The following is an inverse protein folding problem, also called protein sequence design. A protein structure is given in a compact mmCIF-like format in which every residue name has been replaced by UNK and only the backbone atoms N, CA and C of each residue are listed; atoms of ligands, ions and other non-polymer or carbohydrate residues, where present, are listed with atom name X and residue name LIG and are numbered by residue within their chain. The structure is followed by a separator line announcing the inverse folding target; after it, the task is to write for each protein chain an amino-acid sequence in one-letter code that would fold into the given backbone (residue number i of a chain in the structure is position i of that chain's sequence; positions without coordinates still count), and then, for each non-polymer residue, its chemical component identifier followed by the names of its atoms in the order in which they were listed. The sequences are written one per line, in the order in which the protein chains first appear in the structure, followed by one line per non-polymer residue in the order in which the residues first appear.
data_IF_004605101645
#
_entry.id   IF_004605101645
#
_cell.length_a   1.000
_cell.length_b   1.000
_cell.length_c   1.000
_cell.angle_alpha   90.00
_cell.angle_beta   90.00
_cell.angle_gamma   90.00
#
_symmetry.space_group_name_H-M   'P 1'
#
loop_
_entity.id
_entity.type
_entity.pdbx_description
1 polymer ?
#
# COMPACT_ATOMS: atom_id res chain seq x y z
N UNK A 1 9.99 15.90 -13.77
CA UNK A 1 10.08 17.06 -13.75
C UNK A 1 10.52 17.71 -12.29
N UNK A 2 9.67 17.59 -11.53
CA UNK A 2 9.83 17.93 -9.77
C UNK A 2 10.95 16.50 -9.08
N UNK A 3 11.80 16.00 -9.49
CA UNK A 3 12.67 15.08 -9.02
C UNK A 3 14.20 16.08 -9.26
N UNK A 4 13.96 16.96 -10.61
CA UNK A 4 15.24 17.82 -10.94
C UNK A 4 15.81 18.29 -9.48
N UNK A 5 14.69 19.70 -9.11
CA UNK A 5 15.27 20.33 -7.94
C UNK A 5 16.22 19.68 -6.61
N UNK A 6 15.47 18.33 -6.56
CA UNK A 6 15.71 17.39 -5.35
C UNK A 6 17.12 16.73 -6.07
N UNK A 7 17.79 16.31 -7.08
CA UNK A 7 18.59 15.56 -7.46
C UNK A 7 19.93 16.99 -7.14
N UNK A 8 19.47 17.84 -7.75
CA UNK A 8 20.45 19.37 -7.57
C UNK A 8 21.08 19.80 -6.25
N UNK A 9 19.55 19.49 -5.17
CA UNK A 9 19.89 20.06 -3.94
C UNK A 9 20.94 18.78 -3.29
N UNK A 10 20.65 17.94 -3.33
CA UNK A 10 22.04 16.61 -3.33
C UNK A 10 22.64 16.73 -3.67
N UNK A 11 23.58 17.31 -4.60
CA UNK A 11 24.95 17.74 -4.55
C UNK A 11 25.23 18.55 -3.40
N UNK A 12 25.29 19.29 -2.98
CA UNK A 12 25.52 19.99 -1.62
C UNK A 12 25.39 18.96 -0.64
N UNK A 13 24.60 18.42 -0.13
CA UNK A 13 25.03 17.58 0.85
C UNK A 13 25.67 15.74 0.11
N UNK A 14 25.83 15.73 -0.74
CA UNK A 14 27.34 14.96 -0.79
C UNK A 14 28.60 15.91 -0.38
N UNK A 15 28.88 16.78 -0.95
CA UNK A 15 30.24 17.55 -0.55
C UNK A 15 30.12 17.46 0.81
N UNK A 16 29.37 17.55 1.93
CA UNK A 16 29.32 17.62 3.19
C UNK A 16 29.70 16.03 3.34
N UNK A 17 29.01 15.41 3.06
CA UNK A 17 28.86 13.94 3.42
C UNK A 17 30.40 13.33 3.26
N UNK A 18 31.09 13.51 2.12
CA UNK A 18 32.31 13.36 1.34
C UNK A 18 33.36 13.46 2.69
N UNK A 19 33.38 14.44 3.31
CA UNK A 19 33.66 15.15 4.76
C UNK A 19 34.20 13.73 5.93
N UNK A 20 32.90 12.99 5.55
CA UNK A 20 32.98 12.35 7.36
C UNK A 20 33.62 10.86 6.64
N UNK A 21 34.67 10.70 7.54
CA UNK A 21 35.67 9.63 7.34
C UNK A 21 35.05 8.90 7.23
N UNK A 22 33.76 8.17 8.06
CA UNK A 22 33.19 6.83 7.86
C UNK A 22 32.15 6.17 6.93
N UNK A 23 31.99 7.48 6.01
CA UNK A 23 31.31 7.35 4.82
C UNK A 23 32.93 6.78 3.07
N UNK A 24 32.09 5.60 2.88
CA UNK A 24 32.88 5.08 2.06
C UNK A 24 32.29 6.27 0.79
N UNK A 25 33.75 6.58 0.08
CA UNK A 25 33.59 7.49 -1.12
C UNK A 25 33.86 6.96 -2.13
N UNK A 26 33.45 4.81 -2.48
CA UNK A 26 33.44 4.23 -3.49
C UNK A 26 31.39 3.96 -3.95
N UNK A 27 31.11 4.14 -2.72
CA UNK A 27 29.70 3.72 -2.49
C UNK A 27 28.85 5.41 -3.18
N UNK A 28 29.54 6.24 -2.73
CA UNK A 28 29.19 7.48 -2.48
C UNK A 28 29.46 7.94 -4.29
N UNK A 29 30.16 7.61 -4.77
CA UNK A 29 30.34 7.86 -6.27
C UNK A 29 29.19 6.80 -7.45
N UNK A 30 29.23 5.63 -6.35
CA UNK A 30 28.31 4.70 -7.26
C UNK A 30 27.25 4.78 -7.14
N UNK A 31 26.40 5.84 -5.95
CA UNK A 31 25.55 6.12 -5.58
C UNK A 31 24.78 7.09 -6.61
N UNK A 32 25.93 8.44 -6.82
CA UNK A 32 25.76 9.26 -8.28
C UNK A 32 25.57 8.70 -9.11
N UNK A 33 26.26 7.63 -9.85
CA UNK A 33 26.15 7.09 -10.87
C UNK A 33 24.77 6.60 -11.50
N UNK A 34 24.11 5.53 -10.04
CA UNK A 34 23.03 5.18 -10.07
C UNK A 34 21.90 6.71 -10.24
N UNK A 35 22.09 7.62 -9.30
CA UNK A 35 21.21 8.95 -9.44
C UNK A 35 21.37 9.52 -10.97
N UNK A 36 22.40 9.78 -11.44
CA UNK A 36 22.02 10.68 -12.44
C UNK A 36 22.07 9.41 -13.91
N UNK A 37 21.78 8.23 -13.89
CA UNK A 37 21.18 7.42 -14.57
C UNK A 37 19.88 7.50 -14.69
N UNK A 38 19.19 7.35 -13.62
CA UNK A 38 17.65 7.58 -12.97
C UNK A 38 16.91 8.60 -13.37
N UNK A 39 18.27 9.81 -13.17
CA UNK A 39 17.31 11.11 -13.14
C UNK A 39 17.22 11.40 -15.17
N UNK A 40 18.30 10.99 -15.55
CA UNK A 40 18.35 10.39 -17.22
C UNK A 40 16.94 9.79 -18.03
N UNK A 41 16.58 9.38 -17.36
CA UNK A 41 15.52 7.54 -17.55
C UNK A 41 14.46 8.54 -17.20
N UNK A 42 14.82 9.10 -16.27
CA UNK A 42 13.06 9.74 -15.62
C UNK A 42 12.63 11.00 -16.70
N UNK A 43 13.79 11.55 -16.73
CA UNK A 43 13.73 12.94 -17.83
C UNK A 43 13.25 12.15 -19.49
N UNK A 44 13.63 11.43 -19.52
CA UNK A 44 13.42 10.58 -21.20
C UNK A 44 12.26 10.20 -21.06
N UNK A 45 11.64 9.30 -20.11
CA UNK A 45 10.18 9.09 -19.75
C UNK A 45 9.24 10.16 -19.74
N UNK A 46 9.61 11.35 -19.52
CA UNK A 46 9.14 12.56 -19.12
C UNK A 46 8.53 13.03 -20.79
N UNK A 47 9.80 13.03 -21.48
CA UNK A 47 9.82 13.83 -22.36
C UNK A 47 9.04 12.56 -23.56
N UNK A 48 9.27 11.59 -23.52
CA UNK A 48 8.45 10.35 -24.07
C UNK A 48 6.77 10.81 -24.12
N UNK A 49 6.85 10.76 -22.76
CA UNK A 49 5.16 11.06 -22.65
C UNK A 49 4.26 12.01 -23.19
N UNK A 50 5.58 13.24 -22.78
CA UNK A 50 4.66 14.66 -23.21
C UNK A 50 4.71 14.57 -24.80
N UNK A 51 5.69 14.15 -25.54
CA UNK A 51 5.70 14.06 -27.31
C UNK A 51 4.25 13.04 -27.32
N UNK A 52 4.29 12.36 -26.54
CA UNK A 52 2.80 11.15 -27.23
C UNK A 52 1.60 12.10 -26.79
N UNK A 53 1.85 12.95 -25.49
CA UNK A 53 0.36 13.83 -24.77
C UNK A 53 0.11 15.07 -26.07
N UNK A 54 1.21 15.59 -26.59
CA UNK A 54 1.13 16.29 -27.61
C UNK A 54 0.82 15.44 -28.90
N UNK A 55 1.04 14.76 -29.36
CA UNK A 55 0.81 14.11 -30.63
C UNK A 55 -0.70 13.49 -31.13
N UNK A 56 -1.18 13.34 -29.55
CA UNK A 56 -2.53 12.60 -29.51
C UNK A 56 -3.36 14.01 -29.74
N UNK A 57 -3.18 15.09 -29.63
CA UNK A 57 -4.06 16.28 -29.54
C UNK A 57 -3.94 16.65 -31.09
N UNK A 58 -3.39 15.83 -32.04
CA UNK A 58 -3.74 16.19 -32.99
C UNK A 58 -4.22 14.82 -33.68
N UNK A 59 -4.47 14.09 -33.70
CA UNK A 59 -4.36 12.17 -33.86
C UNK A 59 -5.57 11.86 -33.16
N UNK A 60 -6.59 12.43 -32.11
CA UNK A 60 -7.52 12.11 -31.45
C UNK A 60 -7.33 10.90 -30.32
N UNK A 61 -6.10 9.49 -30.63
CA UNK A 61 -6.13 8.88 -30.18
C UNK A 61 -4.46 8.54 -30.11
N UNK A 62 -3.48 7.81 -28.69
CA UNK A 62 -2.50 7.25 -28.30
C UNK A 62 -2.03 6.31 -28.84
N UNK A 63 -0.61 6.36 -29.15
CA UNK A 63 -0.11 4.88 -29.67
C UNK A 63 0.25 3.92 -28.60
N UNK A 64 -0.32 2.70 -29.11
CA UNK A 64 0.39 1.65 -28.00
C UNK A 64 1.63 1.09 -28.02
N UNK A 65 2.27 1.17 -29.44
CA UNK A 65 3.49 1.38 -29.26
C UNK A 65 4.41 2.45 -28.22
N UNK A 66 4.04 3.74 -28.46
CA UNK A 66 4.47 4.92 -27.36
C UNK A 66 4.06 4.81 -25.82
N UNK A 67 2.62 3.91 -25.52
CA UNK A 67 2.36 3.53 -24.13
C UNK A 67 3.12 2.50 -23.95
N UNK A 68 3.38 1.93 -24.68
CA UNK A 68 4.60 0.54 -24.25
C UNK A 68 5.97 1.13 -24.08
N UNK A 69 6.44 2.06 -24.78
CA UNK A 69 7.46 2.51 -24.53
C UNK A 69 7.59 3.26 -23.32
N UNK A 70 6.61 4.18 -23.03
CA UNK A 70 6.73 5.20 -21.87
C UNK A 70 6.65 4.40 -20.78
N UNK A 71 5.82 3.21 -20.49
CA UNK A 71 5.87 2.19 -19.40
C UNK A 71 7.00 1.13 -18.92
N UNK A 72 7.86 1.18 -19.83
CA UNK A 72 8.77 -0.01 -20.35
C UNK A 72 9.97 1.22 -19.52
N UNK A 73 10.19 2.23 -20.07
CA UNK A 73 11.24 3.79 -19.40
C UNK A 73 10.59 3.58 -17.68
N UNK A 74 9.50 3.71 -17.62
CA UNK A 74 8.81 3.60 -16.07
C UNK A 74 9.04 2.73 -15.09
N UNK A 75 9.37 1.53 -15.78
CA UNK A 75 9.87 0.31 -15.11
C UNK A 75 11.11 0.25 -14.98
N UNK A 76 11.67 0.52 -15.49
CA UNK A 76 13.80 0.64 -15.85
C UNK A 76 13.85 1.64 -14.66
N UNK A 77 13.15 2.85 -14.62
CA UNK A 77 13.34 3.65 -13.95
C UNK A 77 13.08 4.07 -12.75
N UNK A 78 12.06 3.01 -12.24
CA UNK A 78 11.90 2.14 -11.24
C UNK A 78 12.56 1.27 -10.71
N UNK A 79 13.16 0.55 -11.15
CA UNK A 79 13.82 -0.17 -10.84
C UNK A 79 15.47 0.25 -10.41
N UNK A 80 15.90 1.26 -11.07
CA UNK A 80 17.17 1.78 -10.84
C UNK A 80 16.76 2.85 -9.60
N UNK A 81 15.91 3.24 -9.61
CA UNK A 81 15.28 4.13 -8.23
C UNK A 81 15.12 3.33 -7.15
N UNK A 82 15.26 1.71 -6.87
CA UNK A 82 15.11 1.14 -6.59
C UNK A 82 16.48 1.07 -5.62
N UNK A 83 17.60 0.62 -7.10
CA UNK A 83 18.84 0.32 -6.67
C UNK A 83 19.59 1.65 -6.16
N UNK A 84 19.35 2.54 -6.50
CA UNK A 84 20.02 4.41 -5.85
C UNK A 84 19.62 4.35 -4.84
N UNK A 85 18.30 3.90 -3.93
CA UNK A 85 17.84 3.95 -2.98
C UNK A 85 18.45 3.36 -1.93
N UNK A 86 18.70 2.03 -2.36
CA UNK A 86 19.28 1.22 -1.37
C UNK A 86 20.80 1.54 -1.41
N UNK A 87 21.70 1.84 -1.93
CA UNK A 87 22.85 2.38 -1.87
C UNK A 87 22.86 3.59 -0.59
N UNK A 88 21.87 4.49 -1.30
CA UNK A 88 21.41 5.71 -0.75
C UNK A 88 21.36 5.30 1.10
N UNK A 89 20.32 4.44 1.06
CA UNK A 89 20.16 3.94 2.38
C UNK A 89 22.13 3.48 3.22
N UNK A 90 22.20 2.55 2.63
CA UNK A 90 23.78 1.74 2.92
C UNK A 90 25.02 3.29 3.53
N UNK A 91 24.95 4.36 2.54
CA UNK A 91 25.33 5.35 2.92
C UNK A 91 25.17 6.18 4.55
N UNK A 92 24.06 6.44 4.51
CA UNK A 92 22.67 6.95 5.33
C UNK A 92 23.07 6.20 6.93
N UNK A 93 22.66 4.55 6.79
CA UNK A 93 22.70 4.38 7.72
C UNK A 93 23.34 3.23 8.67
N UNK A 94 24.78 3.63 8.07
CA UNK A 94 25.73 2.70 8.54
C UNK A 94 25.65 2.15 10.41
N UNK A 95 25.02 3.12 11.25
CA UNK A 95 24.82 2.59 12.37
C UNK A 95 23.37 1.71 12.64
N UNK A 96 22.59 1.50 11.63
CA UNK A 96 21.67 0.39 11.15
C UNK A 96 22.43 -0.88 10.80
N UNK A 97 23.52 -1.35 10.86
CA UNK A 97 24.86 -1.89 10.34
C UNK A 97 24.49 -2.99 11.30
N UNK A 98 23.16 -3.91 11.82
CA UNK A 98 23.27 -4.81 12.61
C UNK A 98 24.21 -5.64 12.63
N UNK A 99 24.94 -6.28 14.03
CA UNK A 99 25.84 -7.92 13.50
C UNK A 99 24.60 -8.68 13.73
N UNK A 100 24.96 -9.23 12.20
CA UNK A 100 24.51 -10.79 12.34
C UNK A 100 24.07 -12.14 13.98
N UNK A 101 24.89 -11.24 14.99
CA UNK A 101 25.22 -12.21 15.98
C UNK A 101 23.70 -11.87 16.86
N UNK A 102 23.43 -10.38 16.28
CA UNK A 102 22.33 -9.83 17.49
C UNK A 102 21.21 -9.79 16.41
N UNK A 103 20.75 -9.74 15.53
CA UNK A 103 19.67 -9.38 14.60
C UNK A 103 19.35 -10.81 14.64
N UNK A 104 17.78 -10.06 15.41
CA UNK A 104 16.19 -10.77 15.45
C UNK A 104 15.69 -11.13 14.47
N UNK A 105 15.69 -9.90 13.32
CA UNK A 105 15.14 -10.38 12.15
C UNK A 105 15.92 -10.06 11.18
N UNK A 106 16.01 -10.95 9.71
CA UNK A 106 16.78 -10.04 8.49
C UNK A 106 16.81 -9.24 7.84
N UNK A 107 17.98 -8.12 8.38
CA UNK A 107 17.77 -6.30 7.63
C UNK A 107 16.98 -6.21 6.44
N UNK A 108 16.62 -7.14 5.37
CA UNK A 108 16.02 -6.68 4.43
C UNK A 108 14.57 -6.56 4.30
N UNK A 109 13.75 -6.97 5.71
CA UNK A 109 12.57 -6.46 5.92
C UNK A 109 12.57 -5.05 6.35
N UNK A 110 13.65 -4.15 7.08
CA UNK A 110 13.81 -3.02 6.96
C UNK A 110 13.88 -2.23 5.82
N UNK A 111 14.84 -3.08 4.22
CA UNK A 111 14.50 -2.21 3.20
C UNK A 111 13.84 -2.51 2.24
N UNK A 112 12.58 -3.99 2.55
CA UNK A 112 11.58 -3.81 1.94
C UNK A 112 10.55 -2.70 2.42
N UNK A 113 10.50 -2.38 4.04
CA UNK A 113 9.55 -1.54 4.51
C UNK A 113 9.69 -0.26 4.05
N UNK A 114 11.13 0.13 3.59
CA UNK A 114 11.20 1.28 3.21
C UNK A 114 10.90 1.89 1.70
N UNK A 115 11.19 0.76 0.68
CA UNK A 115 10.85 0.75 -0.39
C UNK A 115 9.24 0.45 -0.63
N UNK A 116 8.63 -0.17 0.36
CA UNK A 116 7.51 -0.41 0.02
C UNK A 116 6.73 1.14 0.53
N UNK A 117 7.02 1.72 1.31
CA UNK A 117 6.09 3.13 2.23
C UNK A 117 5.99 4.04 0.58
N UNK A 118 6.62 4.02 0.32
CA UNK A 118 6.79 4.99 -0.93
C UNK A 118 5.31 4.91 -1.45
N UNK A 119 4.80 3.61 -1.62
CA UNK A 119 3.40 3.64 -2.56
C UNK A 119 2.85 4.26 -2.25
N UNK A 120 2.25 3.79 -0.60
CA UNK A 120 0.91 4.17 0.16
C UNK A 120 1.49 5.53 0.29
N UNK A 121 2.52 6.09 0.38
CA UNK A 121 2.98 7.62 0.81
C UNK A 121 2.90 8.71 -0.05
N UNK A 122 3.52 8.68 -0.95
CA UNK A 122 4.18 9.32 -2.62
C UNK A 122 2.72 9.31 -3.41
N UNK A 123 2.54 7.63 -3.18
CA UNK A 123 1.17 7.82 -4.11
C UNK A 123 0.15 8.38 -3.74
N UNK A 124 -0.21 8.13 -2.59
CA UNK A 124 -1.45 8.98 -1.98
C UNK A 124 -1.26 10.61 -2.21
N UNK A 125 -0.48 10.82 -1.52
CA UNK A 125 -0.32 12.95 -2.12
C UNK A 125 -0.68 12.94 -4.06
N UNK A 126 -0.21 11.91 -4.60
CA UNK A 126 0.00 12.56 -6.15
C UNK A 126 -1.87 12.04 -6.32
N UNK A 127 -2.62 10.85 -5.97
CA UNK A 127 -3.46 10.52 -5.79
C UNK A 127 -4.52 11.34 -5.60
N UNK A 128 -4.50 12.32 -4.25
CA UNK A 128 -5.12 13.78 -3.94
C UNK A 128 -5.35 14.09 -4.77
N UNK A 129 -4.36 14.89 -5.03
CA UNK A 129 -3.99 16.10 -6.04
C UNK A 129 -4.62 15.68 -7.52
N UNK A 130 -4.11 14.36 -7.95
CA UNK A 130 -4.85 14.31 -9.29
C UNK A 130 -6.00 14.11 -8.85
N UNK A 131 -6.66 13.74 -8.23
CA UNK A 131 -8.38 13.69 -7.65
C UNK A 131 -8.82 15.02 -7.54
N UNK A 132 -8.38 15.72 -7.06
CA UNK A 132 -8.71 17.29 -6.74
C UNK A 132 -9.24 17.94 -7.84
N UNK A 133 -7.79 17.70 -8.91
CA UNK A 133 -7.74 18.69 -10.03
C UNK A 133 -8.92 17.35 -10.62
N UNK A 134 -9.00 16.08 -10.96
CA UNK A 134 -10.35 15.73 -11.60
C UNK A 134 -11.64 15.92 -11.29
N UNK A 135 -11.87 16.63 -9.94
CA UNK A 135 -12.96 17.02 -9.45
C UNK A 135 -12.96 18.63 -9.95
N UNK A 136 -12.28 19.39 -10.22
CA UNK A 136 -12.68 20.55 -10.22
C UNK A 136 -12.88 20.70 -11.77
N UNK A 137 -11.69 19.91 -12.85
CA UNK A 137 -11.88 20.06 -14.34
C UNK A 137 -13.43 18.92 -14.39
N UNK A 138 -14.16 18.43 -13.57
CA UNK A 138 -15.12 17.38 -13.86
C UNK A 138 -15.23 16.19 -14.66
N UNK A 139 -13.94 15.92 -15.01
CA UNK A 139 -13.51 14.80 -15.82
C UNK A 139 -13.78 13.29 -15.04
N UNK A 140 -14.91 12.79 -15.67
CA UNK A 140 -14.49 11.23 -15.49
C UNK A 140 -14.02 10.37 -15.36
N UNK A 141 -13.23 10.70 -16.61
CA UNK A 141 -11.62 9.27 -16.49
C UNK A 141 -10.59 9.43 -14.95
N UNK A 142 -10.66 10.74 -15.23
CA UNK A 142 -9.29 11.09 -14.14
C UNK A 142 -9.80 10.88 -12.38
N UNK A 143 -11.58 10.86 -12.07
CA UNK A 143 -11.54 10.51 -10.99
C UNK A 143 -11.47 9.35 -11.32
N UNK A 144 -11.83 8.64 -11.90
CA UNK A 144 -11.96 6.86 -12.05
C UNK A 144 -10.64 6.38 -11.66
N UNK A 145 -9.77 7.04 -12.61
CA UNK A 145 -8.02 6.84 -12.31
C UNK A 145 -7.75 7.12 -10.89
N UNK A 146 -7.78 8.29 -10.21
CA UNK A 146 -7.84 8.18 -8.87
C UNK A 146 -8.23 7.51 -7.37
N UNK A 147 -10.01 7.17 -8.34
CA UNK A 147 -10.23 5.93 -7.20
C UNK A 147 -9.81 4.60 -7.16
N UNK A 148 -8.99 4.25 -8.19
CA UNK A 148 -8.46 3.07 -8.15
C UNK A 148 -6.92 3.14 -7.72
N UNK A 149 -6.38 4.48 -8.34
CA UNK A 149 -4.94 4.32 -7.52
C UNK A 149 -4.87 4.46 -5.92
N UNK A 150 -6.51 5.27 -4.90
CA UNK A 150 -6.39 5.05 -3.64
C UNK A 150 -7.02 3.59 -3.16
N UNK A 151 -7.59 2.67 -3.95
CA UNK A 151 -7.60 1.44 -3.63
C UNK A 151 -6.47 0.84 -3.99
N UNK A 152 -5.20 0.84 -4.94
CA UNK A 152 -4.02 0.43 -4.72
C UNK A 152 -3.17 0.96 -3.23
N UNK A 153 -3.15 1.92 -2.77
CA UNK A 153 -2.51 2.76 -1.74
C UNK A 153 -3.02 1.40 -0.72
N UNK A 154 -4.50 1.40 -0.97
CA UNK A 154 -5.01 0.66 0.12
C UNK A 154 -4.27 -0.66 0.79
N UNK A 155 -4.60 -1.34 -0.82
CA UNK A 155 -3.94 -2.73 -0.83
C UNK A 155 -2.64 -2.90 -0.58
N UNK A 156 -1.84 -1.64 -0.81
CA UNK A 156 -0.06 -1.77 -0.21
C UNK A 156 0.06 -1.29 0.99
N UNK A 157 -0.75 -0.81 1.68
CA UNK A 157 -0.68 -0.14 3.10
C UNK A 157 -0.50 -1.61 3.76
N UNK A 158 -1.29 -2.16 3.73
CA UNK A 158 -1.25 -3.97 4.42
C UNK A 158 0.36 -4.22 4.76
N UNK A 159 0.79 -5.02 3.56
CA UNK A 159 2.31 -5.36 3.62
C UNK A 159 3.45 -4.50 4.03
N UNK A 160 3.18 -2.80 3.55
CA UNK A 160 3.96 -1.78 4.62
C UNK A 160 4.20 -1.91 5.65
N UNK A 161 2.75 -2.30 6.64
CA UNK A 161 2.74 -2.07 7.95
C UNK A 161 2.77 -3.37 8.58
N UNK A 162 2.97 -4.80 7.74
CA UNK A 162 3.66 -5.64 8.34
C UNK A 162 4.99 -5.97 7.87
N UNK A 163 5.75 -5.28 6.94
CA UNK A 163 7.56 -4.88 7.21
C UNK A 163 7.47 -3.67 7.63
N UNK A 164 6.77 -3.01 8.38
CA UNK A 164 7.64 -1.93 9.47
C UNK A 164 7.50 -2.56 10.86
N UNK A 165 6.47 -3.50 10.96
CA UNK A 165 6.42 -4.10 12.46
C UNK A 165 8.10 -5.46 12.56
N UNK A 166 7.93 -5.79 11.29
CA UNK A 166 9.51 -6.39 11.24
C UNK A 166 10.74 -5.84 11.65
N UNK A 167 10.95 -4.46 10.78
CA UNK A 167 11.73 -3.45 10.71
C UNK A 167 11.93 -2.72 12.64
N UNK A 168 10.46 -2.46 13.12
CA UNK A 168 10.40 -2.38 14.50
C UNK A 168 11.79 -3.42 15.38
N UNK A 169 11.33 -4.91 15.20
CA UNK A 169 12.25 -5.87 15.63
C UNK A 169 13.32 -5.92 15.34
N UNK A 170 13.99 -5.66 14.20
CA UNK A 170 15.18 -5.42 14.05
C UNK A 170 15.79 -4.37 14.69
N UNK A 171 14.93 -3.05 15.03
CA UNK A 171 15.55 -1.95 16.11
C UNK A 171 15.64 -2.11 17.14
N UNK A 172 14.69 -3.30 18.14
CA UNK A 172 14.82 -3.41 19.10
C UNK A 172 15.69 -3.85 20.66
N UNK A 173 16.66 -2.85 21.08
CA UNK A 173 17.45 -3.45 21.42
C UNK A 173 18.87 -2.96 20.97
N UNK A 174 18.79 -2.29 19.74
CA UNK A 174 19.28 -0.92 19.03
C UNK A 174 19.98 0.14 20.17
N UNK A 175 21.51 0.23 20.69
CA UNK A 175 21.98 1.48 21.67
C UNK A 175 21.42 2.73 20.83
N UNK A 176 20.89 3.68 21.72
CA UNK A 176 20.55 4.84 20.73
C UNK A 176 19.10 5.44 20.34
N UNK A 177 18.30 4.07 20.04
CA UNK A 177 17.22 4.36 19.73
C UNK A 177 15.86 3.75 20.68
N UNK A 178 15.33 4.92 20.96
CA UNK A 178 14.10 4.91 22.07
C UNK A 178 12.85 3.77 21.77
N UNK A 179 12.77 2.95 22.29
CA UNK A 179 11.10 2.11 22.44
C UNK A 179 9.93 2.69 22.21
N UNK A 180 10.08 3.72 23.15
CA UNK A 180 9.01 4.35 22.99
C UNK A 180 8.47 5.52 21.54
N UNK A 181 9.51 5.90 20.88
CA UNK A 181 9.32 6.85 19.81
C UNK A 181 9.39 5.67 18.32
N UNK A 182 9.36 4.15 18.81
CA UNK A 182 9.28 3.11 17.71
C UNK A 182 7.83 3.16 17.62
N UNK A 183 7.32 2.66 19.05
CA UNK A 183 5.86 2.30 18.99
C UNK A 183 4.96 3.28 18.71
N UNK A 184 5.44 4.65 19.03
CA UNK A 184 4.72 5.91 18.98
C UNK A 184 4.52 6.51 17.13
N UNK A 185 5.07 5.86 16.67
CA UNK A 185 5.63 5.36 15.02
C UNK A 185 4.75 4.70 14.89
N UNK A 186 5.04 3.18 15.03
CA UNK A 186 3.64 2.01 14.77
C UNK A 186 2.43 2.51 15.41
N UNK A 187 2.04 2.95 16.07
CA UNK A 187 1.15 3.30 16.84
C UNK A 187 -0.10 4.25 15.18
N UNK A 188 0.67 5.14 15.23
CA UNK A 188 0.64 6.05 14.20
C UNK A 188 0.02 5.39 12.81
N UNK A 189 1.21 4.75 12.79
CA UNK A 189 1.01 4.00 10.90
C UNK A 189 0.22 2.53 11.21
N UNK A 190 -0.69 2.45 12.39
CA UNK A 190 -2.09 1.57 12.51
C UNK A 190 -3.22 2.30 12.24
N UNK A 191 -3.20 3.96 12.52
CA UNK A 191 -3.96 4.96 12.48
C UNK A 191 -4.30 4.96 11.02
N UNK A 192 -2.61 5.14 10.11
CA UNK A 192 -2.50 5.58 8.71
C UNK A 192 -3.12 4.07 8.19
N UNK A 193 -3.25 3.32 8.33
CA UNK A 193 -3.58 2.08 7.94
C UNK A 193 -5.09 1.95 7.80
N UNK A 194 -5.80 2.56 8.80
CA UNK A 194 -7.37 2.87 8.94
C UNK A 194 -7.71 3.69 7.63
N UNK A 195 -6.98 5.28 7.93
CA UNK A 195 -7.44 5.83 6.99
C UNK A 195 -7.47 5.32 5.48
N UNK A 196 -6.26 4.64 5.31
CA UNK A 196 -6.10 4.02 4.13
C UNK A 196 -7.15 3.02 3.65
N UNK A 197 -7.67 1.94 4.38
CA UNK A 197 -8.78 1.13 4.40
C UNK A 197 -9.93 1.60 4.03
N UNK A 198 -9.98 2.97 4.97
CA UNK A 198 -11.21 3.79 4.56
C UNK A 198 -11.87 4.09 3.53
N UNK A 199 -10.61 4.68 2.72
CA UNK A 199 -10.49 5.76 2.02
C UNK A 199 -10.14 4.62 0.38
N UNK A 200 -9.70 3.89 0.46
CA UNK A 200 -9.72 2.60 -0.08
C UNK A 200 -11.29 1.85 -0.88
N UNK A 201 -11.85 1.30 0.70
CA UNK A 201 -13.02 1.04 0.42
C UNK A 201 -14.29 1.64 -0.37
N UNK A 202 -13.99 3.02 0.42
CA UNK A 202 -15.49 4.10 -0.26
C UNK A 202 -15.00 4.29 -1.60
N UNK A 203 -13.68 4.47 -2.22
CA UNK A 203 -13.53 4.68 -3.34
C UNK A 203 -13.70 3.57 -4.28
N UNK A 204 -13.50 2.37 -3.80
CA UNK A 204 -14.32 1.15 -4.47
C UNK A 204 -15.22 0.80 -4.56
N UNK A 205 -16.29 1.24 -3.81
CA UNK A 205 -17.18 1.01 -3.32
C UNK A 205 -18.20 2.37 -4.46
N UNK A 206 -17.74 2.99 -5.00
CA UNK A 206 -17.83 4.30 -6.16
C UNK A 206 -17.78 3.97 -7.14
N UNK A 207 -16.26 2.67 -7.76
CA UNK A 207 -15.92 2.03 -8.46
C UNK A 207 -16.74 1.35 -9.03
N UNK A 208 -17.43 0.41 -8.00
CA UNK A 208 -18.62 -0.77 -7.97
C UNK A 208 -19.85 0.00 -8.90
N UNK A 209 -19.84 1.30 -7.86
CA UNK A 209 -21.44 1.42 -8.52
C UNK A 209 -21.42 2.39 -9.67
N UNK A 210 -20.26 3.62 -10.00
CA UNK A 210 -20.10 3.59 -11.59
C UNK A 210 -20.44 2.42 -12.38
N UNK A 211 -19.77 1.37 -12.48
CA UNK A 211 -19.94 0.42 -12.96
C UNK A 211 -21.40 0.03 -13.58
N UNK A 212 -22.34 0.15 -12.48
CA UNK A 212 -23.64 -0.37 -12.27
C UNK A 212 -24.52 0.46 -12.46
N UNK A 213 -24.31 1.91 -12.32
CA UNK A 213 -25.40 3.05 -12.19
C UNK A 213 -24.90 3.55 -13.33
N UNK A 214 -23.55 3.19 -13.86
CA UNK A 214 -23.37 4.25 -15.28
C UNK A 214 -22.98 5.70 -14.65
N UNK A 215 -22.98 6.81 -14.03
CA UNK A 215 -22.78 7.59 -12.94
C UNK A 215 -22.31 7.05 -11.75
N UNK A 216 -20.79 8.84 -11.66
CA UNK A 216 -20.57 8.86 -10.35
C UNK A 216 -21.69 9.37 -9.27
N UNK A 217 -21.15 9.57 -8.25
CA UNK A 217 -21.95 10.00 -7.05
C UNK A 217 -21.56 10.98 -6.37
N UNK A 218 -21.96 12.85 -6.28
CA UNK A 218 -21.00 13.68 -5.65
C UNK A 218 -20.67 13.40 -4.53
N UNK A 219 -21.73 12.93 -3.48
CA UNK A 219 -21.60 12.37 -2.15
C UNK A 219 -20.61 11.75 -2.16
N UNK A 220 -20.79 10.31 -2.90
CA UNK A 220 -19.38 9.67 -2.00
C UNK A 220 -18.25 10.11 -2.67
N UNK A 221 -18.26 10.86 -3.72
CA UNK A 221 -16.94 11.67 -4.57
C UNK A 221 -16.14 12.41 -3.10
N UNK A 222 -17.59 13.40 -2.66
CA UNK A 222 -16.82 14.03 -0.92
C UNK A 222 -16.77 13.41 -0.29
N UNK A 223 -17.48 12.30 -0.14
CA UNK A 223 -17.03 11.44 0.96
C UNK A 223 -15.30 10.24 1.25
N UNK A 224 -15.14 9.84 -0.07
CA UNK A 224 -13.79 9.80 -0.20
C UNK A 224 -12.78 11.09 -0.32
N UNK A 225 -13.25 12.39 -0.46
CA UNK A 225 -12.70 13.54 -0.27
C UNK A 225 -11.54 13.56 0.81
N UNK A 226 -12.98 13.60 1.69
CA UNK A 226 -12.82 13.85 3.17
C UNK A 226 -11.77 13.08 3.57
N UNK A 227 -12.16 11.49 3.34
CA UNK A 227 -11.26 10.60 4.29
C UNK A 227 -9.78 10.34 3.41
N UNK A 228 -9.53 10.84 2.40
CA UNK A 228 -8.43 10.66 1.91
C UNK A 228 -7.42 11.93 2.39
N UNK A 229 -8.40 13.51 2.69
CA UNK A 229 -7.70 14.52 3.29
C UNK A 229 -7.10 14.04 4.82
N UNK A 230 -7.97 13.40 5.60
CA UNK A 230 -8.15 12.98 6.76
C UNK A 230 -6.99 12.14 6.63
N UNK A 231 -6.35 11.26 5.96
CA UNK A 231 -5.72 9.72 5.80
C UNK A 231 -4.24 10.65 5.53
N UNK A 232 -4.09 11.81 4.57
CA UNK A 232 -2.87 12.00 4.28
C UNK A 232 -2.91 13.01 5.66
N UNK A 233 -3.36 13.51 6.74
CA UNK A 233 -2.88 14.39 7.45
C UNK A 233 -2.44 13.20 8.75
N UNK A 234 -2.81 11.86 9.08
CA UNK A 234 -2.32 11.02 9.61
C UNK A 234 -1.33 10.50 9.25
N UNK A 235 -0.96 10.04 7.88
CA UNK A 235 0.05 10.04 6.87
C UNK A 235 1.71 10.70 7.51
N UNK A 236 0.95 12.30 7.49
CA UNK A 236 2.18 12.80 7.57
C UNK A 236 2.66 12.73 8.86
N UNK A 237 1.79 12.53 9.85
CA UNK A 237 2.59 12.56 11.28
C UNK A 237 2.94 11.25 11.29
N UNK A 238 2.84 10.28 10.62
CA UNK A 238 2.96 9.07 10.73
C UNK A 238 5.08 8.97 10.05
N UNK A 239 4.77 9.74 8.76
CA UNK A 239 6.21 10.30 8.40
C UNK A 239 6.98 10.90 9.49
N UNK A 240 6.45 12.45 10.02
CA UNK A 240 7.20 12.81 11.13
C UNK A 240 8.07 12.20 12.13
N UNK A 241 6.84 11.18 12.88
CA UNK A 241 7.37 10.54 13.82
C UNK A 241 8.01 9.09 13.61
N UNK A 242 8.34 9.03 12.00
CA UNK A 242 9.41 7.89 11.42
C UNK A 242 10.19 8.45 11.16
N UNK A 243 10.45 9.76 10.93
CA UNK A 243 11.67 10.26 10.87
C UNK A 243 12.63 10.69 12.29
N UNK A 244 11.45 11.07 13.20
CA UNK A 244 12.13 11.13 14.31
C UNK A 244 12.66 10.06 15.41
N UNK A 245 12.58 8.68 14.70
CA UNK A 245 13.29 7.28 14.97
C UNK A 245 15.12 7.71 14.82
N UNK A 246 15.85 8.00 13.69
CA UNK A 246 16.75 8.10 13.70
C UNK A 246 17.31 9.55 13.09
N UNK A 247 16.37 10.30 13.26
CA UNK A 247 17.00 11.96 12.68
C UNK A 247 17.09 12.77 13.87
N UNK A 248 18.13 12.99 14.94
CA UNK A 248 18.28 14.00 16.18
C UNK A 248 18.07 15.08 15.30
N UNK A 249 18.45 15.68 14.52
CA UNK A 249 18.15 16.59 13.51
C UNK A 249 17.46 16.99 13.15
N UNK A 250 16.27 16.37 12.72
CA UNK A 250 14.67 17.42 12.80
C UNK A 250 13.82 17.32 13.78
N UNK A 251 14.20 16.98 15.27
CA UNK A 251 14.26 17.21 16.89
C UNK A 251 14.24 18.87 16.86
N UNK A 252 13.31 19.36 17.24
CA UNK A 252 13.26 20.63 17.63
C UNK A 252 13.04 20.66 19.16
N UNK A 253 13.77 21.57 19.55
CA UNK A 253 14.19 21.83 21.08
C UNK A 253 12.55 21.40 22.17
N UNK A 254 11.49 22.19 21.09
CA UNK A 254 10.25 22.05 21.85
C UNK A 254 9.52 20.72 21.92
N UNK A 255 10.20 19.83 20.92
CA UNK A 255 9.29 18.43 20.89
C UNK A 255 9.88 17.58 21.85
N UNK A 256 8.74 17.26 22.74
CA UNK A 256 8.47 15.92 23.65
C UNK A 256 8.29 15.02 23.38
N UNK A 257 9.58 13.90 23.06
CA UNK A 257 9.62 12.87 22.47
C UNK A 257 8.72 11.99 23.62
N UNK A 258 8.15 10.79 23.35
CA UNK A 258 7.25 9.58 23.96
C UNK A 258 8.69 9.10 25.10
N UNK A 259 8.78 9.22 25.78
CA UNK A 259 9.28 8.73 26.65
C UNK A 259 9.13 6.97 27.66
N UNK A 260 7.62 7.10 27.80
CA UNK A 260 6.87 6.15 28.08
C UNK A 260 6.42 4.91 26.82
N UNK A 261 6.51 3.86 26.69
CA UNK A 261 6.69 2.95 25.67
C UNK A 261 4.90 2.46 26.00
N UNK A 262 4.40 2.74 26.88
CA UNK A 262 3.16 2.39 27.20
C UNK A 262 1.94 3.47 27.02
N UNK A 263 2.68 4.76 26.75
CA UNK A 263 1.59 5.89 26.51
C UNK A 263 1.19 6.09 25.13
N UNK A 264 -0.62 6.43 25.13
CA UNK A 264 -0.68 6.74 23.22
C UNK A 264 -2.15 6.11 23.56
N UNK A 265 -3.05 6.78 22.40
CA UNK A 265 -4.06 6.24 22.38
C UNK A 265 -4.22 4.68 22.03
N UNK A 266 -3.42 4.20 21.04
CA UNK A 266 -3.52 2.97 20.51
C UNK A 266 -3.32 1.92 22.32
N UNK A 267 -2.35 2.11 23.24
CA UNK A 267 -2.36 1.54 24.22
C UNK A 267 -3.35 1.25 24.93
N UNK A 268 -4.32 2.56 25.06
CA UNK A 268 -5.07 2.71 26.31
C UNK A 268 -6.62 2.58 25.55
N UNK A 269 -6.79 2.20 24.01
CA UNK A 269 -8.08 1.48 23.30
C UNK A 269 -7.69 0.21 23.72
N UNK A 270 -5.96 -0.42 23.54
CA UNK A 270 -6.04 -1.99 23.61
C UNK A 270 -6.55 -2.69 25.07
N UNK A 271 -5.95 -1.76 26.17
CA UNK A 271 -6.12 -1.48 27.58
C UNK A 271 -7.99 -1.64 27.79
N UNK A 272 -8.63 -0.62 27.54
CA UNK A 272 -9.62 -0.69 27.20
C UNK A 272 -10.55 -1.83 26.64
N UNK A 273 -10.28 -2.31 25.43
CA UNK A 273 -10.78 -3.42 24.45
C UNK A 273 -10.49 -4.65 25.80
N UNK A 274 -9.51 -5.02 26.20
CA UNK A 274 -9.22 -6.50 26.45
C UNK A 274 -9.69 -5.96 28.18
N UNK A 275 -10.57 -5.09 28.70
CA UNK A 275 -11.32 -4.88 29.74
C UNK A 275 -12.68 -5.17 29.79
N UNK A 276 -13.21 -5.58 28.48
CA UNK A 276 -14.76 -5.07 28.43
C UNK A 276 -14.93 -6.88 27.34
N UNK A 277 -15.89 -7.32 27.94
CA UNK A 277 -16.15 -8.92 27.22
C UNK A 277 -16.51 -8.97 26.16
N UNK A 278 -17.28 -7.83 25.55
CA UNK A 278 -17.93 -7.94 24.17
C UNK A 278 -16.54 -7.29 23.03
N UNK A 279 -15.33 -7.86 23.37
CA UNK A 279 -14.63 -8.31 22.39
C UNK A 279 -15.07 -9.57 21.92
N UNK A 280 -15.40 -10.67 22.59
CA UNK A 280 -15.67 -11.43 21.70
C UNK A 280 -16.67 -11.74 20.91
N UNK A 281 -17.50 -11.23 20.24
CA UNK A 281 -18.06 -10.98 19.09
C UNK A 281 -17.68 -10.12 17.98
N UNK A 282 -16.28 -9.80 18.17
CA UNK A 282 -15.86 -9.22 17.14
C UNK A 282 -14.89 -10.41 16.37
N UNK A 283 -14.55 -11.02 16.80
CA UNK A 283 -13.97 -12.52 16.08
C UNK A 283 -15.20 -13.06 15.21
N UNK A 284 -16.08 -13.11 15.43
CA UNK A 284 -17.50 -13.48 15.16
C UNK A 284 -17.79 -12.77 14.03
N UNK A 285 -17.85 -11.52 13.94
CA UNK A 285 -18.15 -10.23 12.93
C UNK A 285 -16.84 -10.45 11.75
N UNK A 286 -15.80 -10.80 12.55
CA UNK A 286 -14.71 -10.89 11.08
C UNK A 286 -14.79 -12.43 10.61
N UNK A 287 -15.40 -13.55 11.02
CA UNK A 287 -15.43 -14.65 10.65
C UNK A 287 -16.70 -14.38 9.57
N UNK A 288 -17.72 -13.70 10.19
CA UNK A 288 -18.90 -13.74 9.28
C UNK A 288 -18.45 -12.29 7.97
N UNK A 289 -17.75 -12.09 7.98
CA UNK A 289 -17.13 -10.82 7.02
C UNK A 289 -16.63 -11.46 6.02
N UNK A 290 -15.48 -12.55 6.90
CA UNK A 290 -14.70 -13.36 5.48
C UNK A 290 -15.51 -14.67 5.16
N UNK A 291 -16.70 -14.98 5.30
CA UNK A 291 -17.58 -16.25 5.12
C UNK A 291 -18.32 -15.06 3.76
N UNK A 292 -18.45 -14.12 3.54
CA UNK A 292 -19.36 -13.42 2.85
C UNK A 292 -17.98 -12.88 1.76
N UNK A 293 -16.92 -12.79 1.67
CA UNK A 293 -15.71 -12.25 0.71
C UNK A 293 -15.18 -13.76 0.55
N UNK A 294 -15.21 -15.06 0.82
CA UNK A 294 -15.33 -15.77 0.07
C UNK A 294 -15.76 -17.02 -0.67
N UNK A 295 -17.45 -16.60 -0.26
CA UNK A 295 -18.32 -16.95 -0.62
C UNK A 295 -18.49 -16.03 -2.23
N UNK A 296 -18.61 -14.67 -1.80
CA UNK A 296 -18.34 -13.81 -3.49
C UNK A 296 -17.25 -14.26 -4.60
N UNK A 297 -16.19 -14.30 -3.91
CA UNK A 297 -14.84 -14.37 -4.49
C UNK A 297 -14.96 -16.15 -5.10
N UNK A 298 -15.43 -17.40 -4.67
CA UNK A 298 -15.59 -18.69 -4.88
C UNK A 298 -16.84 -18.48 -6.49
N UNK A 299 -17.41 -18.02 -6.05
CA UNK A 299 -18.85 -17.43 -6.89
C UNK A 299 -18.24 -17.16 -8.35
N UNK A 300 -17.42 -15.80 -8.17
CA UNK A 300 -16.68 -15.01 -9.34
C UNK A 300 -15.67 -16.07 -9.78
N UNK A 301 -15.09 -17.15 -9.25
CA UNK A 301 -13.84 -17.97 -9.51
C UNK A 301 -14.20 -18.77 -10.26
N UNK A 302 -15.48 -19.44 -9.86
CA UNK A 302 -15.87 -20.78 -10.39
C UNK A 302 -16.86 -20.02 -11.52
N UNK A 303 -17.49 -19.21 -12.15
CA UNK A 303 -17.74 -18.66 -13.31
C UNK A 303 -16.50 -18.13 -14.35
N UNK A 304 -16.01 -17.79 -13.66
CA UNK A 304 -14.44 -17.56 -14.81
C UNK A 304 -14.02 -18.54 -14.99
N UNK A 305 -13.71 -19.99 -14.18
CA UNK A 305 -12.88 -21.21 -14.81
C UNK A 305 -13.84 -21.67 -15.31
N UNK A 306 -15.09 -21.65 -15.63
CA UNK A 306 -15.79 -22.13 -16.78
C UNK A 306 -16.96 -23.65 -15.75
N UNK A 307 -16.68 -23.48 -14.41
CA UNK A 307 -17.93 -24.29 -13.60
C UNK A 307 -19.17 -23.74 -13.61
N UNK A 308 -19.63 -22.81 -14.00
CA UNK A 308 -20.70 -22.17 -14.02
C UNK A 308 -21.29 -21.29 -14.92
N UNK A 309 -20.99 -21.82 -16.26
CA UNK A 309 -20.92 -20.71 -17.27
C UNK A 309 -22.16 -20.28 -17.87
N UNK A 310 -23.77 -20.65 -17.22
CA UNK A 310 -24.96 -21.12 -17.71
C UNK A 310 -25.09 -19.40 -16.95
N UNK A 311 -24.22 -18.33 -16.28
CA UNK A 311 -24.51 -17.57 -16.10
C UNK A 311 -23.87 -16.14 -16.95
N UNK A 312 -24.33 -14.88 -17.18
CA UNK A 312 -23.31 -14.14 -17.77
C UNK A 312 -22.54 -13.64 -16.87
N UNK A 313 -21.21 -12.77 -16.85
CA UNK A 313 -20.24 -12.46 -15.71
C UNK A 313 -21.01 -11.38 -14.93
N UNK A 314 -22.01 -10.68 -15.59
CA UNK A 314 -22.55 -9.20 -15.18
C UNK A 314 -23.36 -10.07 -14.00
N UNK A 315 -24.16 -10.84 -14.17
CA UNK A 315 -25.01 -11.45 -13.30
C UNK A 315 -24.57 -11.56 -11.97
N UNK A 316 -23.43 -12.78 -11.94
CA UNK A 316 -22.44 -12.83 -10.69
C UNK A 316 -22.05 -12.03 -10.17
N UNK A 317 -21.61 -10.91 -11.16
CA UNK A 317 -21.05 -9.13 -10.19
C UNK A 317 -22.26 -8.67 -9.62
N UNK A 318 -23.54 -8.76 -9.60
CA UNK A 318 -24.31 -8.72 -8.89
C UNK A 318 -24.30 -9.33 -6.89
N UNK A 319 -23.61 -10.01 -6.77
CA UNK A 319 -22.73 -10.89 -5.25
C UNK A 319 -21.61 -9.54 -5.00
N UNK A 320 -21.19 -8.87 -5.78
CA UNK A 320 -20.23 -8.32 -5.24
C UNK A 320 -20.56 -7.42 -3.84
N UNK A 321 -21.87 -6.51 -3.61
CA UNK A 321 -22.40 -5.94 -2.36
C UNK A 321 -22.36 -6.32 -1.84
N UNK A 322 -22.21 -8.21 -1.36
CA UNK A 322 -22.28 -9.12 -0.43
C UNK A 322 -20.46 -8.90 -0.07
N UNK A 323 -19.80 -9.15 -1.26
CA UNK A 323 -18.17 -9.10 -1.09
C UNK A 323 -17.69 -7.88 -0.33
N UNK A 324 -18.27 -6.69 -0.92
CA UNK A 324 -17.92 -5.67 0.04
C UNK A 324 -18.25 -5.24 1.21
N UNK A 325 -19.64 -5.70 1.43
CA UNK A 325 -19.73 -5.37 2.95
C UNK A 325 -19.13 -6.49 3.96
N UNK A 326 -18.87 -7.87 3.14
CA UNK A 326 -17.85 -8.56 3.70
C UNK A 326 -16.45 -7.93 4.17
N UNK A 327 -16.01 -7.14 3.68
CA UNK A 327 -14.52 -6.09 3.33
C UNK A 327 -14.50 -5.69 4.78
N UNK A 328 -15.74 -4.34 4.49
CA UNK A 328 -16.23 -3.37 4.95
C UNK A 328 -16.26 -4.44 6.91
N UNK A 329 -16.79 -5.24 7.25
CA UNK A 329 -16.84 -6.28 8.48
C UNK A 329 -15.32 -6.36 8.63
N UNK A 330 -14.38 -7.24 7.73
CA UNK A 330 -13.43 -7.59 7.71
C UNK A 330 -12.14 -6.50 8.54
N UNK A 331 -12.57 -5.43 7.41
CA UNK A 331 -11.65 -4.29 7.84
C UNK A 331 -11.48 -3.45 9.34
N UNK A 332 -12.97 -3.65 9.22
CA UNK A 332 -13.08 -3.16 10.85
C UNK A 332 -13.13 -3.71 12.12
N UNK A 333 -13.12 -5.20 11.88
CA UNK A 333 -13.16 -6.17 12.78
C UNK A 333 -11.75 -6.32 13.07
N UNK A 334 -10.94 -6.39 11.78
CA UNK A 334 -9.49 -6.91 12.28
C UNK A 334 -8.57 -6.27 12.29
N UNK A 335 -9.34 -4.43 11.95
CA UNK A 335 -8.73 -3.37 12.54
C UNK A 335 -8.58 -3.70 14.00
N UNK A 336 -9.69 -3.32 14.55
CA UNK A 336 -9.93 -3.56 16.21
C UNK A 336 -9.10 -5.22 16.96
N UNK A 337 -9.24 -5.87 16.04
CA UNK A 337 -8.19 -7.38 16.37
C UNK A 337 -7.17 -6.80 16.40
N UNK A 338 -6.31 -6.64 15.64
CA UNK A 338 -4.85 -5.55 15.45
C UNK A 338 -4.77 -4.53 16.91
N UNK A 339 -5.68 -3.51 16.91
CA UNK A 339 -5.56 -2.99 18.34
C UNK A 339 -5.57 -3.60 19.33
N UNK A 340 -6.39 -5.33 19.81
CA UNK A 340 -6.19 -5.67 21.40
C UNK A 340 -4.72 -6.27 21.41
N UNK A 341 -4.11 -7.11 20.37
CA UNK A 341 -3.07 -7.46 20.54
C UNK A 341 -2.01 -7.44 19.33
N UNK A 342 -2.19 -6.17 19.09
CA UNK A 342 -1.03 -6.15 17.72
C UNK A 342 0.00 -7.21 17.73
N UNK A 343 0.82 -7.21 19.28
CA UNK A 343 1.99 -7.82 19.65
C UNK A 343 2.08 -8.98 18.79
N UNK A 344 0.69 -10.10 19.38
CA UNK A 344 0.65 -11.32 19.41
C UNK A 344 0.55 -11.60 17.82
N UNK A 345 -0.14 -11.00 17.39
CA UNK A 345 -0.42 -11.31 15.51
C UNK A 345 0.80 -10.93 14.91
N UNK A 346 1.17 -10.13 15.50
CA UNK A 346 2.91 -9.49 14.40
C UNK A 346 3.49 -10.56 14.44
N UNK A 347 3.58 -10.95 15.58
CA UNK A 347 4.80 -11.57 16.09
C UNK A 347 4.02 -12.91 15.79
N UNK A 348 3.40 -13.80 15.24
CA UNK A 348 2.99 -15.07 14.51
C UNK A 348 3.45 -15.55 13.22
N UNK A 349 4.60 -16.44 12.91
CA UNK A 349 4.40 -16.80 12.16
C UNK A 349 3.94 -16.93 10.56
N UNK A 350 2.71 -16.89 11.02
CA UNK A 350 1.73 -17.37 9.72
C UNK A 350 1.18 -16.25 9.37
N UNK A 351 1.06 -14.88 10.09
CA UNK A 351 0.51 -13.70 10.06
C UNK A 351 1.29 -12.92 8.84
N UNK A 352 2.54 -13.10 8.66
CA UNK A 352 3.14 -12.49 7.56
C UNK A 352 2.65 -12.90 5.93
N UNK A 353 2.55 -14.56 5.76
CA UNK A 353 2.05 -15.01 4.58
C UNK A 353 0.77 -14.84 4.34
N UNK A 354 -0.21 -14.60 5.43
CA UNK A 354 -1.04 -14.86 5.47
C UNK A 354 -1.87 -13.15 4.62
N UNK A 355 -1.12 -12.10 5.30
CA UNK A 355 -1.57 -10.77 4.58
C UNK A 355 -1.05 -10.75 3.44
N UNK A 356 -0.03 -11.22 2.65
CA UNK A 356 0.34 -11.16 1.38
C UNK A 356 -0.62 -12.56 0.52
N UNK A 357 -1.07 -13.27 1.01
CA UNK A 357 -2.02 -14.03 0.41
C UNK A 357 -3.33 -13.18 0.23
N UNK A 358 -4.14 -12.24 1.27
CA UNK A 358 -5.07 -11.38 1.40
C UNK A 358 -4.36 -10.19 0.16
N UNK A 359 -2.86 -9.59 0.21
CA UNK A 359 -3.23 -8.74 -0.87
C UNK A 359 -2.75 -8.67 -2.58
N UNK A 360 -2.61 -10.19 -2.56
CA UNK A 360 -2.61 -10.73 -3.71
C UNK A 360 -4.50 -11.23 -3.98
N UNK A 361 -5.26 -11.53 -3.21
CA UNK A 361 -6.51 -11.51 -3.69
C UNK A 361 -7.25 -10.33 -3.81
N UNK A 362 -7.10 -9.37 -2.72
CA UNK A 362 -7.13 -7.77 -3.67
C UNK A 362 -7.20 -7.11 -4.86
N UNK A 363 -5.76 -7.16 -5.06
CA UNK A 363 -5.35 -7.03 -6.45
C UNK A 363 -6.31 -7.76 -7.35
N UNK A 364 -6.46 -9.13 -6.84
CA UNK A 364 -7.09 -9.90 -8.30
C UNK A 364 -8.29 -9.03 -8.08
N UNK A 365 -9.06 -9.18 -7.10
CA UNK A 365 -10.79 -8.37 -6.99
C UNK A 365 -10.43 -7.19 -7.66
N UNK A 366 -9.50 -6.10 -7.92
CA UNK A 366 -9.03 -4.84 -8.18
C UNK A 366 -9.67 -5.47 -9.68
N UNK A 367 -8.46 -6.22 -10.51
CA UNK A 367 -8.34 -7.02 -11.31
C UNK A 367 -10.15 -7.08 -12.18
N UNK A 368 -10.64 -7.88 -11.43
CA UNK A 368 -11.94 -8.41 -11.53
C UNK A 368 -12.86 -6.96 -11.77
N UNK A 369 -13.12 -6.46 -10.98
CA UNK A 369 -13.80 -4.73 -10.76
C UNK A 369 -13.76 -3.98 -12.06
N UNK A 370 -12.47 -4.22 -12.66
CA UNK A 370 -11.72 -3.39 -13.82
C UNK A 370 -12.34 -3.89 -15.21
N UNK A 371 -11.73 -4.97 -15.13
CA UNK A 371 -11.97 -5.66 -16.64
C UNK A 371 -13.18 -5.77 -16.95
N UNK A 372 -13.11 -4.76 -18.72
CA UNK A 372 -14.01 -5.01 -19.57
C UNK A 372 -14.22 -5.86 -20.01
N UNK A 373 -13.24 -6.61 -20.56
CA UNK A 373 -13.30 -8.03 -20.99
C UNK A 373 -14.48 -9.17 -20.15
N UNK A 374 -14.30 -9.29 -19.22
CA UNK A 374 -14.98 -9.81 -18.50
C UNK A 374 -16.38 -9.80 -18.56
N UNK A 375 -16.35 -8.50 -17.91
CA UNK A 375 -17.87 -7.74 -18.04
C UNK A 375 -18.98 -8.32 -19.00
N UNK A 376 -18.42 -8.70 -20.39
CA UNK A 376 -18.72 -8.52 -21.75
C UNK A 376 -19.33 -10.00 -21.82
N UNK A 377 -18.44 -11.08 -21.27
CA UNK A 377 -18.82 -12.33 -21.08
C UNK A 377 -19.74 -13.19 -20.65
N UNK A 378 -20.74 -13.44 -22.16
CA UNK A 378 -22.40 -13.66 -21.95
C UNK A 378 -22.62 -15.32 -21.37
N UNK A 379 -23.78 -15.90 -20.91
CA UNK A 379 -23.66 -16.79 -20.80
C UNK A 379 -23.61 -17.89 -21.56
N UNK A 380 -22.52 -19.26 -21.52
CA UNK A 380 -22.54 -20.22 -22.37
C UNK A 380 -21.10 -19.94 -22.65
N UNK A 381 -20.16 -18.59 -22.43
CA UNK A 381 -19.27 -17.88 -23.27
C UNK A 381 -18.07 -18.45 -22.08
N UNK A 382 -16.94 -18.42 -22.93
CA UNK A 382 -15.48 -18.76 -21.92
C UNK A 382 -15.06 -17.49 -21.50
N UNK A 383 -14.31 -17.38 -19.92
CA UNK A 383 -13.65 -16.38 -19.69
C UNK A 383 -12.09 -16.30 -20.41
N UNK A 384 -11.64 -15.03 -20.91
CA UNK A 384 -10.41 -15.13 -21.00
C UNK A 384 -9.42 -16.01 -20.64
N UNK A 385 -8.17 -16.83 -21.19
CA UNK A 385 -6.99 -18.11 -20.45
C UNK A 385 -6.67 -16.95 -19.22
N UNK A 386 -6.53 -15.63 -19.68
CA UNK A 386 -5.61 -14.60 -18.20
C UNK A 386 -6.93 -14.72 -16.92
N UNK A 387 -7.69 -14.64 -17.58
CA UNK A 387 -8.51 -14.10 -16.24
C UNK A 387 -8.63 -16.07 -15.13
N UNK A 388 -8.85 -16.82 -16.20
CA UNK A 388 -8.62 -18.25 -15.33
C UNK A 388 -7.84 -18.74 -14.82
N UNK A 389 -6.46 -18.19 -15.03
CA UNK A 389 -5.19 -18.22 -14.18
C UNK A 389 -5.10 -17.32 -12.76
N UNK A 390 -5.65 -16.03 -12.86
CA UNK A 390 -5.81 -15.14 -11.73
C UNK A 390 -6.86 -15.52 -11.11
N UNK A 391 -8.51 -16.70 -11.65
CA UNK A 391 -9.26 -16.92 -10.50
C UNK A 391 -8.73 -18.06 -9.74
N UNK A 392 -7.75 -18.82 -10.32
CA UNK A 392 -7.29 -20.37 -9.67
C UNK A 392 -6.52 -19.43 -8.72
N UNK A 393 -5.13 -18.46 -8.98
CA UNK A 393 -4.65 -17.98 -7.78
C UNK A 393 -5.08 -17.20 -7.15
N UNK A 394 -6.45 -16.97 -7.21
CA UNK A 394 -7.36 -15.97 -5.85
C UNK A 394 -7.68 -17.29 -5.00
N UNK A 395 -8.17 -18.65 -5.97
CA UNK A 395 -8.71 -19.68 -4.61
C UNK A 395 -7.59 -20.10 -4.06
N UNK A 396 -6.42 -20.49 -4.91
CA UNK A 396 -5.20 -20.92 -3.97
C UNK A 396 -4.72 -19.94 -2.55
N UNK A 397 -4.41 -18.46 -3.28
CA UNK A 397 -4.48 -17.22 -2.18
C UNK A 397 -5.55 -17.52 -0.95
N UNK A 398 -6.88 -17.32 -1.11
CA UNK A 398 -8.15 -17.62 0.04
C UNK A 398 -7.60 -18.65 0.55
N UNK A 399 -7.33 -19.84 -0.14
CA UNK A 399 -6.73 -21.33 1.47
C UNK A 399 -5.53 -20.79 1.87
N UNK A 400 -4.56 -20.34 1.32
CA UNK A 400 -3.72 -19.94 2.20
C UNK A 400 -3.73 -18.81 3.40
N UNK A 401 -5.05 -17.81 3.00
CA UNK A 401 -5.33 -17.02 4.02
C UNK A 401 -6.27 -17.69 5.49
N UNK A 402 -6.79 -18.41 4.88
CA UNK A 402 -7.65 -20.05 5.84
C UNK A 402 -6.42 -20.20 7.06
N UNK A 403 -5.53 -20.90 5.86
CA UNK A 403 -4.84 -21.81 6.94
C UNK A 403 -3.81 -20.81 7.80
N UNK A 404 -3.51 -20.06 7.17
CA UNK A 404 -2.71 -18.70 8.05
C UNK A 404 -3.55 -18.18 8.94
N UNK A 405 -4.92 -18.11 8.55
CA UNK A 405 -5.84 -17.19 10.13
C UNK A 405 -5.97 -18.11 10.97
N UNK A 406 -6.52 -19.67 10.69
CA UNK A 406 -6.55 -20.81 11.59
C UNK A 406 -5.56 -20.86 12.56
N UNK A 407 -3.95 -21.24 11.76
CA UNK A 407 -2.47 -21.17 12.16
C UNK A 407 -1.99 -20.69 13.50
N UNK A 408 -2.77 -19.17 13.50
CA UNK A 408 -2.25 -17.98 14.51
C UNK A 408 -2.71 -18.26 15.73
N UNK A 409 -3.46 -19.19 15.98
CA UNK A 409 -4.25 -19.90 17.65
C UNK A 409 -3.56 -20.78 18.03
N UNK A 410 -2.19 -21.48 16.95
CA UNK A 410 -1.77 -22.63 17.50
C UNK A 410 -0.08 -22.27 17.53
N UNK A 411 0.42 -21.78 16.57
CA UNK A 411 1.85 -21.11 16.78
C UNK A 411 2.47 -20.25 17.38
#
# INVERSE_FOLDING_TARGET
MLAIPTYVSGDRSMAVLSQDPKISQDLMSTHFGWGVTSLALLVLTAAAALIELWRSRRAERLSNDALHLVLGLALVTLALMVITGEVGWEINHHELRLDPATQRTPQAWSHVHVILNHFPTVGFVFALLFYIAALVMNNVVMKRASLVVFVVCAILGVPTYVTGAASMWALTGVPGISRAVVNAHRDMALWTLFGLAFTGVTAWIELWRFRHLGRLSNRSLYLVLAFAIITLGVMAETGHRGGQINHPEIRVATDTLPTDPKAGLSPAIESLINHVIWFVPWQTVHFFGFSLIFGTALAVSLRVLGFWKSMPFSAVHRILPLGVFGVVMNVFSGMLILFADSSRYLNATTFAPKTAFITIGAIAVLYFSLSERLWTVKAGEDAPMSAKWVAALVLLSWAGVIMGGRLISYV
#
